data_IF_789938032162
#
_entry.id   IF_789938032162
#
_cell.length_a   1.000
_cell.length_b   1.000
_cell.length_c   1.000
_cell.angle_alpha   90.00
_cell.angle_beta   90.00
_cell.angle_gamma   90.00
#
_symmetry.space_group_name_H-M   'P 1'
#
loop_
_entity.id
_entity.type
_entity.pdbx_description
1 polymer ?
#
# COMPACT_ATOMS: atom_id res chain seq x y z
N UNK A 1 58.70 -60.66 26.19
CA UNK A 1 60.41 -60.53 25.73
C UNK A 1 59.99 -61.68 24.15
N UNK A 2 60.63 -61.23 23.42
CA UNK A 2 61.06 -60.51 22.93
C UNK A 2 60.46 -58.86 22.59
N UNK A 3 61.26 -57.72 22.36
CA UNK A 3 60.33 -56.69 21.60
C UNK A 3 61.18 -56.68 19.82
N UNK A 4 60.48 -55.26 19.67
CA UNK A 4 60.77 -54.43 18.47
C UNK A 4 59.72 -54.84 17.35
N UNK A 5 59.67 -53.69 16.37
CA UNK A 5 59.62 -52.14 16.43
C UNK A 5 58.67 -51.35 16.19
N UNK A 6 58.31 -50.49 16.57
CA UNK A 6 57.56 -48.99 16.22
C UNK A 6 58.11 -48.77 14.82
N UNK A 7 57.88 -48.72 13.74
CA UNK A 7 58.17 -48.17 12.33
C UNK A 7 57.41 -47.02 12.00
N UNK A 8 57.71 -45.81 12.39
CA UNK A 8 57.23 -44.77 12.15
C UNK A 8 56.89 -44.24 10.42
N UNK A 9 55.69 -44.65 9.99
CA UNK A 9 56.02 -44.50 8.58
C UNK A 9 54.92 -43.04 8.22
N UNK A 10 56.22 -42.37 7.71
CA UNK A 10 56.32 -41.06 7.69
C UNK A 10 56.04 -40.77 6.02
N UNK A 11 54.46 -40.76 5.74
CA UNK A 11 54.10 -40.49 4.44
C UNK A 11 55.11 -39.56 3.47
N UNK A 12 56.36 -39.99 2.62
CA UNK A 12 56.93 -39.36 1.62
C UNK A 12 55.61 -38.51 0.66
N UNK A 13 55.07 -37.75 0.65
CA UNK A 13 53.93 -37.41 -1.00
C UNK A 13 54.34 -37.29 -1.39
N UNK A 14 54.28 -38.15 -2.69
CA UNK A 14 55.47 -38.80 -3.84
C UNK A 14 55.57 -36.98 -4.50
N UNK A 15 56.53 -36.58 -5.14
CA UNK A 15 56.56 -35.27 -5.75
C UNK A 15 55.77 -35.45 -7.21
N UNK A 16 55.17 -36.28 -7.89
CA UNK A 16 54.49 -36.31 -8.77
C UNK A 16 52.79 -35.66 -8.14
N UNK A 17 52.54 -36.04 -7.10
CA UNK A 17 51.20 -35.89 -6.48
C UNK A 17 51.09 -34.43 -6.50
N UNK A 18 52.35 -33.55 -5.59
CA UNK A 18 52.22 -32.47 -5.34
C UNK A 18 52.59 -31.34 -6.79
N UNK A 19 53.02 -31.93 -8.08
CA UNK A 19 52.91 -31.28 -9.30
C UNK A 19 52.08 -31.12 -10.21
N UNK A 20 51.01 -32.31 -9.64
CA UNK A 20 49.80 -32.51 -10.13
C UNK A 20 48.63 -31.22 -9.18
N UNK A 21 48.82 -31.46 -7.81
CA UNK A 21 47.99 -30.24 -7.04
C UNK A 21 48.53 -28.91 -7.56
N UNK A 22 49.42 -28.53 -7.48
CA UNK A 22 49.96 -27.33 -8.43
C UNK A 22 49.74 -26.78 -9.45
N UNK A 23 49.56 -27.49 -10.55
CA UNK A 23 49.01 -27.55 -11.65
C UNK A 23 47.49 -27.27 -11.75
N UNK A 24 46.88 -28.35 -11.26
CA UNK A 24 45.28 -27.85 -10.61
C UNK A 24 45.08 -26.32 -10.22
N UNK A 25 45.68 -26.16 -9.08
CA UNK A 25 45.61 -24.49 -8.78
C UNK A 25 46.07 -23.88 -9.50
N UNK A 26 47.03 -23.83 -10.35
CA UNK A 26 47.27 -23.03 -11.23
C UNK A 26 46.13 -22.94 -12.28
N UNK A 27 46.21 -23.66 -13.04
CA UNK A 27 44.37 -24.19 -13.71
C UNK A 27 43.69 -23.21 -13.06
N UNK A 28 42.71 -23.69 -11.82
CA UNK A 28 41.92 -22.58 -11.19
C UNK A 28 42.09 -21.07 -10.89
N UNK A 29 43.30 -20.65 -10.84
CA UNK A 29 43.71 -19.32 -10.41
C UNK A 29 43.43 -19.13 -11.76
N UNK A 30 44.13 -19.51 -12.93
CA UNK A 30 44.31 -18.84 -14.60
C UNK A 30 42.48 -18.90 -15.15
N UNK A 31 41.48 -20.05 -14.44
CA UNK A 31 40.25 -20.01 -14.80
C UNK A 31 39.35 -18.53 -14.02
N UNK A 32 39.64 -18.33 -12.73
CA UNK A 32 38.95 -17.48 -12.03
C UNK A 32 39.46 -16.22 -12.44
N UNK A 33 41.00 -16.07 -13.21
CA UNK A 33 41.46 -14.71 -13.52
C UNK A 33 40.92 -14.31 -14.99
N UNK A 34 40.51 -15.64 -15.67
CA UNK A 34 39.62 -15.34 -16.86
C UNK A 34 38.15 -15.12 -17.06
N UNK A 35 37.70 -15.88 -15.72
CA UNK A 35 36.71 -15.33 -15.50
C UNK A 35 36.67 -13.56 -14.80
N UNK A 36 37.44 -13.18 -13.61
CA UNK A 36 37.59 -11.77 -13.70
C UNK A 36 37.43 -11.03 -14.43
N UNK A 37 38.78 -11.30 -15.87
CA UNK A 37 38.63 -10.86 -17.33
C UNK A 37 37.85 -10.44 -17.81
N UNK A 38 36.69 -11.47 -18.26
CA UNK A 38 35.38 -12.24 -18.70
C UNK A 38 34.23 -10.93 -18.62
N UNK A 39 34.21 -11.08 -17.18
CA UNK A 39 33.36 -10.38 -15.95
C UNK A 39 33.88 -8.58 -16.38
N UNK A 40 35.00 -8.28 -16.21
CA UNK A 40 35.55 -6.97 -16.85
C UNK A 40 35.17 -6.21 -18.10
N UNK A 41 35.17 -7.54 -18.84
CA UNK A 41 35.11 -6.90 -20.39
C UNK A 41 33.68 -7.06 -20.73
N UNK A 42 32.67 -7.74 -19.87
CA UNK A 42 31.18 -8.05 -20.40
C UNK A 42 30.20 -7.87 -19.11
N UNK A 43 30.79 -6.55 -18.55
CA UNK A 43 30.13 -5.62 -17.67
C UNK A 43 30.24 -4.79 -18.91
N UNK A 44 29.44 -4.56 -19.54
CA UNK A 44 29.22 -2.92 -20.15
C UNK A 44 28.75 -2.04 -18.55
N UNK A 45 29.84 -1.03 -18.84
CA UNK A 45 29.63 0.33 -17.78
C UNK A 45 27.72 0.48 -18.27
N UNK A 46 27.16 0.12 -17.36
CA UNK A 46 25.86 1.26 -16.66
C UNK A 46 26.95 2.44 -16.60
N UNK A 47 27.28 3.48 -17.29
CA UNK A 47 27.55 5.00 -17.40
C UNK A 47 26.20 5.03 -16.49
N UNK A 48 27.05 6.07 -15.37
CA UNK A 48 25.46 6.93 -15.30
C UNK A 48 25.38 7.44 -16.46
N UNK A 49 23.80 7.65 -16.61
CA UNK A 49 23.60 8.80 -17.86
C UNK A 49 23.96 10.45 -16.24
N UNK A 50 25.37 10.70 -17.52
CA UNK A 50 25.67 12.04 -16.63
C UNK A 50 24.85 13.01 -16.88
N UNK A 51 24.41 14.11 -16.02
CA UNK A 51 22.81 14.68 -16.20
C UNK A 51 23.19 15.56 -17.26
N UNK A 52 22.29 15.21 -18.35
CA UNK A 52 22.59 16.38 -19.83
C UNK A 52 21.62 17.35 -18.22
N UNK A 53 22.80 18.93 -19.10
CA UNK A 53 21.81 19.83 -18.22
C UNK A 53 20.99 20.27 -18.35
N UNK A 54 19.56 19.43 -17.87
CA UNK A 54 18.09 19.63 -18.07
C UNK A 54 17.75 21.37 -18.01
N UNK A 55 17.58 22.03 -18.89
CA UNK A 55 17.77 23.61 -18.50
C UNK A 55 16.34 23.74 -17.52
N UNK A 56 16.71 23.83 -16.51
CA UNK A 56 15.45 23.33 -15.14
C UNK A 56 14.83 25.04 -14.97
N UNK A 57 13.76 25.10 -15.89
CA UNK A 57 12.68 25.61 -15.54
C UNK A 57 11.71 25.10 -13.99
N UNK A 58 12.77 25.75 -12.67
CA UNK A 58 12.52 25.02 -11.54
C UNK A 58 10.91 25.75 -11.17
N UNK A 59 9.68 25.02 -12.05
CA UNK A 59 8.02 25.31 -11.66
C UNK A 59 8.41 24.32 -10.20
N UNK A 60 8.76 25.04 -8.49
CA UNK A 60 8.41 23.93 -7.65
C UNK A 60 7.74 23.71 -7.07
N UNK A 61 6.68 22.73 -7.65
CA UNK A 61 5.45 22.02 -7.27
C UNK A 61 5.50 21.82 -5.76
N UNK A 62 4.75 22.60 -4.95
CA UNK A 62 4.60 22.24 -3.66
C UNK A 62 3.14 21.38 -2.91
N UNK A 63 2.76 21.03 -1.93
CA UNK A 63 1.66 20.01 -1.83
C UNK A 63 0.84 21.16 -1.54
N UNK A 64 -0.49 21.08 -2.35
CA UNK A 64 -1.43 21.96 -2.51
C UNK A 64 -2.77 21.01 -2.12
N UNK A 65 -3.41 21.56 -1.75
CA UNK A 65 -5.40 20.93 -1.71
C UNK A 65 -5.63 20.77 -3.53
N UNK A 66 -6.30 19.57 -3.70
CA UNK A 66 -7.26 19.07 -4.75
C UNK A 66 -8.14 19.79 -4.89
N UNK A 67 -8.11 20.06 -6.54
CA UNK A 67 -9.56 20.71 -6.81
C UNK A 67 -10.77 19.81 -6.81
N UNK A 68 -11.65 19.91 -6.16
CA UNK A 68 -13.29 19.32 -5.56
C UNK A 68 -14.58 20.04 -6.72
N UNK A 69 -14.92 18.95 -7.51
CA UNK A 69 -16.39 19.60 -8.48
C UNK A 69 -17.08 19.81 -6.46
N UNK A 70 -18.26 20.41 -7.02
CA UNK A 70 -19.30 21.32 -6.18
C UNK A 70 -20.36 19.86 -6.09
N UNK A 71 -20.31 19.45 -4.34
CA UNK A 71 -21.16 18.26 -4.07
C UNK A 71 -22.55 18.69 -4.60
N UNK A 72 -22.97 17.41 -5.60
CA UNK A 72 -24.14 17.77 -6.14
C UNK A 72 -25.27 18.39 -5.17
N UNK A 73 -25.99 19.04 -5.42
CA UNK A 73 -27.34 19.80 -4.40
C UNK A 73 -28.21 18.80 -4.87
N UNK A 74 -28.57 17.87 -3.83
CA UNK A 74 -29.90 17.18 -3.53
C UNK A 74 -31.02 18.41 -3.66
N UNK A 75 -31.64 18.31 -3.96
CA UNK A 75 -32.66 19.36 -4.58
C UNK A 75 -34.03 19.34 -3.49
N UNK A 76 -33.69 20.18 -2.54
CA UNK A 76 -34.18 19.87 -0.96
C UNK A 76 -35.78 20.26 -1.04
N UNK A 77 -36.43 19.37 -0.68
CA UNK A 77 -37.95 18.91 -0.84
C UNK A 77 -38.44 20.42 -0.34
N UNK A 78 -39.92 20.89 -1.02
CA UNK A 78 -40.14 21.92 -0.40
C UNK A 78 -40.35 22.15 0.72
N UNK A 79 -39.91 22.93 1.88
CA UNK A 79 -40.15 23.25 3.28
C UNK A 79 -41.56 24.21 3.37
N UNK A 80 -42.56 23.52 3.90
CA UNK A 80 -44.04 24.49 3.94
C UNK A 80 -43.56 26.32 4.23
N UNK A 81 -44.27 27.11 3.86
CA UNK A 81 -44.25 28.49 4.52
C UNK A 81 -44.87 28.67 5.33
N UNK A 82 -43.72 29.11 6.36
CA UNK A 82 -44.29 29.44 7.71
C UNK A 82 -45.24 30.58 7.73
N UNK A 83 -46.88 30.39 8.10
CA UNK A 83 -48.10 30.99 8.48
C UNK A 83 -47.72 32.23 9.69
N UNK A 84 -48.24 33.42 8.60
CA UNK A 84 -47.25 34.45 9.36
C UNK A 84 -48.12 34.86 10.93
N UNK A 85 -47.24 35.50 11.83
CA UNK A 85 -47.60 35.86 13.56
C UNK A 85 -48.33 37.20 13.89
N UNK A 86 -49.78 36.86 13.66
CA UNK A 86 -50.71 37.62 14.33
C UNK A 86 -50.34 38.08 15.90
N UNK A 87 -50.59 39.38 16.05
CA UNK A 87 -50.18 40.57 17.52
C UNK A 87 -51.79 40.16 18.66
N UNK A 88 -50.67 40.16 19.89
CA UNK A 88 -52.12 39.46 20.94
C UNK A 88 -52.65 40.69 21.33
N UNK A 89 -53.97 40.55 22.30
CA UNK A 89 -53.79 41.80 23.61
C UNK A 89 -53.79 40.52 24.94
N UNK A 90 -53.57 41.38 26.28
CA UNK A 90 -52.80 40.95 27.69
C UNK A 90 -53.95 40.85 28.16
N UNK A 91 -54.03 40.16 29.59
CA UNK A 91 -54.44 40.74 30.69
C UNK A 91 -53.59 40.02 32.04
N UNK A 92 -53.66 40.29 33.56
CA UNK A 92 -53.28 39.26 34.55
C UNK A 92 -54.74 39.10 35.52
N UNK A 93 -54.23 38.18 36.64
CA UNK A 93 -52.92 38.08 37.40
C UNK A 93 -52.92 36.99 38.10
N UNK A 94 -51.86 36.46 39.10
CA UNK A 94 -52.05 35.47 39.92
C UNK A 94 -52.75 35.48 41.27
N UNK A 95 -52.75 33.83 41.97
CA UNK A 95 -52.84 33.48 43.20
C UNK A 95 -51.80 32.75 43.31
N UNK A 96 -51.09 32.52 44.81
CA UNK A 96 -49.98 32.30 45.40
C UNK A 96 -50.51 31.28 46.75
N UNK A 97 -50.32 29.80 46.74
CA UNK A 97 -50.51 28.59 47.41
C UNK A 97 -49.77 27.86 47.04
N UNK A 98 -50.05 26.74 47.73
CA UNK A 98 -49.27 25.96 49.21
C UNK A 98 -48.76 24.55 49.31
N UNK A 99 -47.21 24.77 50.25
CA UNK A 99 -46.70 23.36 50.20
C UNK A 99 -47.56 23.02 51.58
N UNK A 100 -47.69 21.41 51.65
CA UNK A 100 -47.08 20.63 53.03
C UNK A 100 -46.21 19.48 52.62
N UNK A 101 -45.20 19.36 53.38
CA UNK A 101 -44.45 19.00 54.75
C UNK A 101 -44.84 17.10 54.82
N UNK A 102 -43.52 16.45 55.17
CA UNK A 102 -43.36 15.18 54.92
C UNK A 102 -43.42 14.12 56.04
N UNK A 103 -43.35 12.83 55.35
CA UNK A 103 -43.78 12.09 56.74
C UNK A 103 -43.24 10.95 56.35
N UNK A 104 -42.25 10.53 57.96
CA UNK A 104 -41.72 8.98 57.69
C UNK A 104 -42.12 8.62 59.34
N UNK A 105 -41.66 7.52 59.93
CA UNK A 105 -41.33 6.18 59.15
C UNK A 105 -42.27 5.04 59.80
N UNK A 106 -41.60 4.01 58.97
CA UNK A 106 -41.59 2.16 60.09
C UNK A 106 -40.42 1.64 59.84
N UNK A 107 -39.90 0.68 60.50
CA UNK A 107 -39.13 -0.10 60.52
C UNK A 107 -39.83 -1.41 60.57
N UNK A 108 -38.75 -2.71 59.93
CA UNK A 108 -38.67 -3.63 60.31
C UNK A 108 -37.69 -4.84 59.20
N UNK A 109 -36.71 -5.03 59.00
CA UNK A 109 -35.46 -6.22 59.68
C UNK A 109 -36.13 -7.21 59.15
N UNK A 110 -34.88 -8.06 59.24
CA UNK A 110 -34.86 -9.47 58.90
C UNK A 110 -33.52 -10.21 59.24
N UNK A 111 -33.16 -10.84 59.60
CA UNK A 111 -31.78 -11.56 60.38
C UNK A 111 -31.88 -13.01 59.62
N UNK A 112 -30.56 -13.51 59.93
CA UNK A 112 -29.35 -13.82 60.70
C UNK A 112 -27.97 -14.30 60.10
N UNK A 113 -27.02 -14.27 60.86
CA UNK A 113 -25.45 -14.56 60.17
C UNK A 113 -24.86 -15.82 59.90
N UNK A 114 -23.88 -15.67 59.99
CA UNK A 114 -22.87 -17.15 60.37
C UNK A 114 -21.81 -17.51 59.04
N UNK A 115 -20.57 -17.88 58.82
CA UNK A 115 -19.91 -17.64 59.82
C UNK A 115 -18.07 -17.47 59.63
N UNK A 116 -17.10 -17.37 60.65
CA UNK A 116 -15.49 -17.77 59.95
C UNK A 116 -14.80 -18.23 61.42
N UNK A 117 -13.67 -18.97 60.53
CA UNK A 117 -12.23 -18.32 60.90
C UNK A 117 -11.33 -18.46 60.17
N UNK A 118 -9.96 -17.83 59.81
CA UNK A 118 -9.54 -17.05 60.83
C UNK A 118 -7.64 -17.67 60.76
N UNK A 119 -6.90 -16.97 60.56
CA UNK A 119 -5.62 -17.07 60.66
C UNK A 119 -4.65 -15.90 60.00
N UNK A 120 -4.43 -14.60 60.36
CA UNK A 120 -2.96 -14.56 61.27
C UNK A 120 -1.47 -14.19 60.56
N UNK A 121 -1.22 -13.22 60.92
CA UNK A 121 -0.73 -12.50 62.32
C UNK A 121 -0.15 -10.48 61.40
N UNK A 122 0.12 -9.99 62.56
CA UNK A 122 0.31 -8.51 63.36
C UNK A 122 2.23 -8.22 62.02
N UNK A 123 2.56 -7.47 62.12
CA UNK A 123 2.21 -6.25 62.83
C UNK A 123 2.60 -4.46 61.92
N UNK A 124 2.40 -3.54 63.04
CA UNK A 124 2.46 -2.02 63.26
C UNK A 124 3.95 -1.60 63.21
N UNK A 125 3.65 0.12 63.75
CA UNK A 125 3.18 1.08 62.93
C UNK A 125 4.66 2.01 63.31
N UNK A 126 4.21 3.14 62.15
CA UNK A 126 4.12 4.62 62.17
C UNK A 126 4.01 5.52 61.57
N UNK A 127 3.03 6.40 61.74
CA UNK A 127 2.47 7.44 62.64
C UNK A 127 3.29 8.95 62.48
N UNK A 128 2.80 9.89 61.78
CA UNK A 128 2.69 11.43 61.93
C UNK A 128 1.33 12.29 61.38
N UNK A 129 1.01 13.46 61.74
CA UNK A 129 0.24 13.91 61.60
C UNK A 129 0.65 15.35 60.35
N UNK A 130 -0.04 16.02 59.87
CA UNK A 130 -1.70 16.41 59.71
C UNK A 130 -1.95 17.82 58.54
N UNK A 131 -3.07 17.62 58.43
CA UNK A 131 -3.58 18.91 58.14
C UNK A 131 -3.32 19.87 56.42
N UNK A 132 -3.49 20.03 55.59
CA UNK A 132 -5.28 20.07 55.89
C UNK A 132 -5.45 21.72 55.03
N UNK A 133 -6.60 21.59 53.87
CA UNK A 133 -7.20 22.25 53.72
C UNK A 133 -8.48 21.91 52.33
N UNK A 134 -9.76 22.23 53.08
CA UNK A 134 -10.75 21.61 52.58
C UNK A 134 -11.35 23.28 51.68
N UNK A 135 -12.53 22.56 50.46
CA UNK A 135 -13.16 23.47 49.76
C UNK A 135 -14.07 22.43 48.77
N UNK A 136 -15.07 22.54 49.17
CA UNK A 136 -16.28 21.92 48.61
C UNK A 136 -16.64 22.78 47.90
N UNK A 137 -17.36 22.77 46.26
CA UNK A 137 -18.01 23.12 45.61
C UNK A 137 -18.16 22.24 44.51
N UNK A 138 -19.88 22.52 44.83
CA UNK A 138 -20.76 21.28 44.11
C UNK A 138 -21.37 21.38 43.02
N UNK A 139 -21.74 20.70 42.21
CA UNK A 139 -23.13 20.91 41.83
C UNK A 139 -23.14 21.17 39.71
N UNK A 140 -22.70 20.95 39.16
CA UNK A 140 -22.91 20.43 37.74
C UNK A 140 -23.89 21.51 36.90
N UNK A 141 -23.59 21.89 35.50
CA UNK A 141 -24.44 21.86 34.20
C UNK A 141 -24.41 20.92 33.10
N UNK A 142 -24.64 19.76 33.39
CA UNK A 142 -24.49 19.06 31.61
C UNK A 142 -25.50 20.12 30.38
N UNK A 143 -24.26 20.92 29.84
CA UNK A 143 -25.11 22.26 28.44
C UNK A 143 -24.81 20.89 27.52
N UNK A 144 -25.69 20.19 26.88
CA UNK A 144 -25.76 19.53 26.17
C UNK A 144 -26.13 20.13 24.54
N UNK A 145 -24.91 20.77 23.90
CA UNK A 145 -24.54 21.41 23.04
C UNK A 145 -24.97 20.66 21.84
N UNK A 146 -26.32 20.39 21.27
CA UNK A 146 -26.72 20.01 20.15
C UNK A 146 -26.57 20.78 19.17
N UNK A 147 -25.16 21.06 18.59
CA UNK A 147 -24.63 22.16 17.67
C UNK A 147 -24.94 21.09 15.89
N UNK A 148 -26.43 21.21 16.10
CA UNK A 148 -26.81 21.04 14.90
C UNK A 148 -26.45 21.16 13.55
N UNK A 149 -25.50 20.81 12.95
CA UNK A 149 -24.71 21.52 11.61
C UNK A 149 -25.48 22.03 10.55
N UNK A 150 -25.23 22.95 11.02
CA UNK A 150 -25.36 23.84 9.46
C UNK A 150 -24.99 23.43 8.53
N UNK A 151 -25.52 23.28 7.86
CA UNK A 151 -24.96 22.69 6.22
C UNK A 151 -24.19 23.86 5.47
N UNK A 152 -23.02 23.44 5.90
CA UNK A 152 -22.09 24.38 4.79
C UNK A 152 -22.59 24.68 3.24
N UNK A 153 -23.17 26.12 2.59
CA UNK A 153 -23.62 25.90 1.33
C UNK A 153 -22.87 25.45 0.37
N UNK A 154 -23.04 25.04 -0.22
CA UNK A 154 -22.65 24.10 -1.43
C UNK A 154 -21.10 24.79 -1.97
N UNK A 155 -19.93 24.48 -1.39
CA UNK A 155 -19.04 25.19 -1.80
C UNK A 155 -18.34 25.53 -3.24
N UNK A 156 -18.12 26.50 -3.66
CA UNK A 156 -17.73 26.76 -5.00
C UNK A 156 -16.74 25.83 -5.22
N UNK A 157 -16.28 25.14 -6.36
CA UNK A 157 -14.89 24.37 -6.94
C UNK A 157 -14.25 24.97 -6.93
N UNK A 158 -13.43 24.31 -6.02
CA UNK A 158 -11.94 24.42 -5.03
C UNK A 158 -10.83 24.70 -6.32
N UNK A 159 -10.09 25.96 -6.33
CA UNK A 159 -9.17 26.08 -7.34
C UNK A 159 -7.99 25.25 -6.81
N UNK A 160 -7.80 23.99 -7.11
CA UNK A 160 -6.42 23.58 -6.55
C UNK A 160 -6.06 22.81 -7.37
N UNK A 161 -5.05 21.49 -6.74
CA UNK A 161 -4.21 20.86 -8.15
C UNK A 161 -5.24 19.52 -8.69
N UNK A 162 -5.94 19.73 -9.85
CA UNK A 162 -6.51 18.17 -10.36
C UNK A 162 -5.62 16.47 -10.10
N UNK A 163 -6.32 15.83 -9.90
CA UNK A 163 -5.73 14.45 -9.01
C UNK A 163 -6.68 13.46 -9.69
N UNK A 164 -6.27 12.50 -10.31
CA UNK A 164 -7.30 11.06 -10.78
C UNK A 164 -6.56 10.07 -10.16
N UNK A 165 -7.45 9.20 -8.99
CA UNK A 165 -6.91 8.43 -8.22
C UNK A 165 -6.40 7.29 -9.10
N UNK A 166 -5.42 6.50 -8.76
CA UNK A 166 -5.06 5.52 -9.67
C UNK A 166 -5.91 4.12 -9.51
N UNK A 167 -6.09 3.82 -10.68
CA UNK A 167 -6.87 2.24 -10.81
C UNK A 167 -6.24 1.53 -9.99
N UNK A 168 -7.23 0.78 -9.13
CA UNK A 168 -6.90 -0.66 -8.25
C UNK A 168 -6.17 -1.97 -8.61
N UNK A 169 -5.24 -2.32 -8.50
CA UNK A 169 -4.39 -3.37 -9.61
C UNK A 169 -3.77 -4.33 -8.75
N UNK A 170 -3.23 -5.86 -9.12
CA UNK A 170 -2.08 -6.42 -9.07
C UNK A 170 -1.36 -6.14 -9.87
N UNK A 171 -0.12 -5.50 -9.51
CA UNK A 171 1.35 -5.69 -9.90
C UNK A 171 2.60 -6.69 -9.54
N UNK A 172 2.89 -7.73 -10.77
CA UNK A 172 3.67 -8.06 -10.76
C UNK A 172 5.02 -7.78 -11.27
N UNK A 173 5.96 -7.82 -10.61
CA UNK A 173 7.36 -6.87 -10.88
C UNK A 173 8.58 -8.11 -11.12
N UNK A 174 9.31 -8.15 -12.16
CA UNK A 174 10.68 -8.93 -12.04
C UNK A 174 11.49 -8.17 -11.32
N UNK A 175 12.39 -8.57 -10.44
CA UNK A 175 13.30 -7.45 -9.92
C UNK A 175 14.88 -8.08 -10.25
N UNK A 176 15.23 -6.78 -10.11
CA UNK A 176 17.00 -7.12 -10.05
C UNK A 176 17.82 -6.17 -9.44
N UNK A 177 18.52 -7.22 -8.71
CA UNK A 177 19.73 -6.27 -8.23
C UNK A 177 21.19 -6.51 -8.58
N UNK A 178 21.61 -5.05 -9.09
CA UNK A 178 22.85 -4.98 -9.93
C UNK A 178 22.58 -5.21 -11.24
N UNK A 179 21.57 -5.50 -11.60
CA UNK A 179 21.80 -6.48 -13.02
C UNK A 179 20.88 -7.56 -12.95
N UNK A 180 21.54 -8.60 -11.78
CA UNK A 180 20.96 -10.01 -11.85
C UNK A 180 19.64 -9.93 -11.30
N UNK A 181 18.65 -11.07 -12.07
CA UNK A 181 17.60 -10.86 -11.69
C UNK A 181 17.18 -12.12 -10.25
N UNK A 182 16.40 -11.77 -10.03
CA UNK A 182 15.70 -12.44 -8.72
C UNK A 182 14.06 -12.56 -8.51
N UNK A 183 13.83 -13.03 -7.39
CA UNK A 183 12.44 -13.85 -7.38
C UNK A 183 11.50 -12.34 -7.81
N UNK A 184 9.75 -13.42 -7.98
CA UNK A 184 9.48 -11.80 -8.46
C UNK A 184 8.81 -11.24 -7.60
N UNK A 185 8.60 -9.69 -7.43
CA UNK A 185 8.13 -8.72 -6.53
C UNK A 185 6.53 -8.09 -6.52
N UNK A 186 5.65 -7.96 -5.82
CA UNK A 186 4.45 -7.84 -6.22
C UNK A 186 4.19 -6.26 -5.32
N UNK A 187 3.35 -5.69 -5.89
CA UNK A 187 2.43 -4.54 -5.51
C UNK A 187 0.71 -5.33 -5.47
N UNK A 188 0.30 -5.21 -4.87
CA UNK A 188 -1.32 -4.90 -4.80
C UNK A 188 -1.99 -3.35 -4.00
N UNK A 189 -2.36 -2.79 -4.95
CA UNK A 189 -3.43 -1.51 -4.53
C UNK A 189 -4.55 -1.62 -4.88
N UNK A 190 -5.52 -0.89 -3.64
CA UNK A 190 -6.68 -1.00 -3.40
C UNK A 190 -7.37 0.19 -3.20
N UNK A 191 -8.65 0.78 -3.84
CA UNK A 191 -9.22 2.05 -3.08
C UNK A 191 -10.26 1.68 -3.64
N UNK A 192 -11.26 2.17 -2.84
CA UNK A 192 -12.86 2.36 -2.68
C UNK A 192 -13.18 4.09 -3.20
N UNK A 193 -11.97 4.94 -3.42
CA UNK A 193 -12.13 6.41 -3.95
C UNK A 193 -12.48 7.16 -2.54
N UNK A 194 -12.58 6.47 -1.32
CA UNK A 194 -12.19 6.94 -0.08
C UNK A 194 -11.73 6.24 1.09
N UNK A 195 -10.90 5.75 1.36
CA UNK A 195 -10.34 4.29 1.81
C UNK A 195 -9.29 3.84 0.69
N UNK A 196 -7.63 3.73 0.93
CA UNK A 196 -6.80 2.91 0.52
C UNK A 196 -6.17 1.64 1.25
N UNK A 197 -5.40 0.24 0.34
CA UNK A 197 -4.55 0.15 1.29
C UNK A 197 -3.57 -0.26 0.12
N UNK A 198 -2.28 -0.74 0.38
CA UNK A 198 -1.39 -0.72 -0.45
C UNK A 198 -0.13 -1.54 0.15
N UNK A 199 -0.01 -2.72 -0.42
CA UNK A 199 0.59 -3.83 0.42
C UNK A 199 1.69 -4.34 -0.87
N UNK A 200 3.14 -4.33 -0.35
CA UNK A 200 4.24 -4.25 -1.54
C UNK A 200 5.35 -5.69 -0.54
N UNK A 201 5.37 -6.22 -1.45
CA UNK A 201 6.74 -7.53 -1.23
C UNK A 201 7.41 -7.69 -2.43
N UNK A 202 8.77 -7.43 -1.95
CA UNK A 202 9.62 -7.66 -3.04
C UNK A 202 10.93 -8.93 -2.18
N UNK A 203 12.09 -9.77 -3.01
CA UNK A 203 13.07 -9.93 -2.13
C UNK A 203 14.31 -8.95 -1.83
N UNK A 204 14.56 -8.62 -1.09
CA UNK A 204 16.20 -8.65 -1.20
C UNK A 204 17.26 -9.29 -0.96
N UNK A 205 18.29 -9.63 -1.54
CA UNK A 205 18.85 -10.25 -1.62
C UNK A 205 19.85 -10.33 -0.20
N UNK A 206 20.11 -11.31 0.39
CA UNK A 206 21.18 -11.65 1.76
C UNK A 206 20.02 -10.54 2.72
N UNK A 207 19.14 -10.16 2.31
CA UNK A 207 18.21 -9.73 3.47
C UNK A 207 17.26 -10.68 3.69
N UNK A 208 16.63 -11.11 2.94
CA UNK A 208 15.49 -12.13 3.38
C UNK A 208 14.20 -11.59 2.33
N UNK A 209 13.06 -11.59 2.30
CA UNK A 209 11.55 -11.15 2.23
C UNK A 209 11.39 -9.36 2.53
N UNK A 210 11.30 -8.75 2.02
CA UNK A 210 11.06 -7.05 2.21
C UNK A 210 9.53 -6.72 1.99
N UNK A 211 8.49 -6.46 3.02
CA UNK A 211 7.43 -6.26 3.32
C UNK A 211 7.13 -4.66 3.69
N UNK A 212 6.15 -3.83 2.88
CA UNK A 212 5.69 -2.84 3.56
C UNK A 212 4.12 -2.90 3.45
N UNK A 213 3.31 -1.92 4.19
CA UNK A 213 2.14 -2.05 4.30
C UNK A 213 1.60 -0.81 4.55
N UNK A 214 1.14 0.10 3.57
CA UNK A 214 0.43 1.36 3.79
C UNK A 214 -1.31 1.60 3.43
N UNK A 215 -1.77 1.97 5.01
CA UNK A 215 -3.27 2.01 4.58
C UNK A 215 -3.44 3.22 5.25
N UNK A 216 -4.24 3.88 4.45
CA UNK A 216 -5.24 5.64 4.81
C UNK A 216 -6.56 5.27 4.09
N UNK A 217 -6.44 6.80 3.88
CA UNK A 217 -7.68 7.33 2.93
C UNK A 217 -7.15 8.61 1.70
N UNK A 218 -8.03 9.18 1.38
CA UNK A 218 -8.18 9.99 0.23
C UNK A 218 -8.33 10.88 1.09
N UNK A 219 -8.02 12.44 1.20
CA UNK A 219 -8.36 13.76 1.52
C UNK A 219 -8.63 14.59 1.07
N UNK A 220 -7.95 16.40 1.42
CA UNK A 220 -8.05 17.35 0.57
C UNK A 220 -7.11 17.32 -0.07
N UNK A 221 -5.62 16.71 -0.16
CA UNK A 221 -4.44 17.05 -0.69
C UNK A 221 -3.66 15.60 -1.22
N UNK A 222 -4.99 14.43 -1.22
CA UNK A 222 -4.49 13.21 -2.19
C UNK A 222 -4.62 11.86 -1.53
N UNK A 223 -3.69 11.02 -1.47
CA UNK A 223 -3.58 9.47 -0.45
C UNK A 223 -3.23 10.23 0.19
N UNK A 224 -3.45 9.77 1.77
CA UNK A 224 -2.88 10.26 3.45
C UNK A 224 -3.05 9.04 4.31
N UNK A 225 -1.59 8.56 4.76
CA UNK A 225 -1.60 7.53 4.98
C UNK A 225 -1.84 7.99 6.19
N UNK A 226 -2.43 6.65 7.25
CA UNK A 226 -2.77 6.68 8.68
C UNK A 226 -1.76 5.58 9.45
N UNK A 227 -1.82 4.82 8.73
CA UNK A 227 -0.31 3.61 9.03
C UNK A 227 0.28 3.21 8.04
N UNK A 228 2.16 3.12 8.26
CA UNK A 228 3.07 2.78 7.81
C UNK A 228 3.53 1.47 8.43
N UNK A 229 4.18 0.36 7.58
CA UNK A 229 4.52 -0.87 7.80
C UNK A 229 5.63 -0.98 7.14
N UNK A 230 6.90 -1.37 7.76
CA UNK A 230 7.84 -2.18 7.30
C UNK A 230 8.73 -3.28 7.95
N UNK A 231 8.64 -4.44 7.01
CA UNK A 231 9.07 -5.74 7.52
C UNK A 231 10.24 -6.04 6.97
N UNK A 232 11.52 -6.41 7.54
CA UNK A 232 13.00 -6.37 6.66
C UNK A 232 13.64 -7.87 6.99
N UNK A 233 13.40 -8.86 6.31
CA UNK A 233 13.89 -9.89 6.91
C UNK A 233 13.06 -10.86 7.50
N UNK A 234 13.89 -10.67 9.05
CA UNK A 234 13.39 -11.95 10.10
C UNK A 234 13.40 -11.20 11.58
N UNK A 235 13.75 -9.89 10.96
CA UNK A 235 13.18 -8.88 11.78
C UNK A 235 11.75 -8.26 12.41
N UNK A 236 11.48 -7.86 13.54
CA UNK A 236 10.14 -7.02 13.84
C UNK A 236 10.05 -6.25 13.01
N UNK A 237 8.29 -5.75 12.90
CA UNK A 237 7.77 -4.65 12.17
C UNK A 237 8.41 -3.32 12.86
N UNK A 238 8.81 -2.22 11.96
CA UNK A 238 9.00 -1.17 12.50
C UNK A 238 7.36 -0.47 11.67
N UNK A 239 6.95 0.32 12.51
CA UNK A 239 5.42 1.05 11.81
C UNK A 239 5.64 2.81 12.24
N UNK A 240 5.02 3.34 10.69
CA UNK A 240 4.49 5.20 11.51
C UNK A 240 3.17 5.11 11.31
N UNK A 241 2.78 5.83 12.41
CA UNK A 241 1.53 6.50 12.18
C UNK A 241 1.15 8.07 12.12
N UNK A 242 0.12 8.55 11.41
CA UNK A 242 0.00 9.50 11.14
C UNK A 242 -0.88 10.10 11.52
N UNK A 243 -0.99 11.07 12.81
CA UNK A 243 -1.74 10.99 13.68
C UNK A 243 -2.36 12.83 12.84
N UNK A 244 -3.60 12.76 12.40
CA UNK A 244 -4.23 14.14 11.89
C UNK A 244 -5.00 14.82 12.49
N UNK A 245 -5.25 14.26 14.39
CA UNK A 245 -5.88 14.79 15.07
C UNK A 245 -4.85 15.62 15.85
N UNK A 246 -3.66 14.95 15.98
CA UNK A 246 -2.61 15.79 16.70
C UNK A 246 -1.60 16.22 15.97
N UNK A 247 -1.82 16.31 14.56
CA UNK A 247 -0.55 16.50 13.76
C UNK A 247 0.57 16.36 13.66
N UNK A 248 0.74 15.34 13.94
CA UNK A 248 2.15 14.51 14.59
C UNK A 248 2.05 13.28 13.66
N UNK A 249 3.43 13.19 13.64
CA UNK A 249 4.13 11.31 12.99
C UNK A 249 4.30 10.66 14.38
N UNK A 250 4.53 9.32 14.48
CA UNK A 250 5.44 8.72 16.07
C UNK A 250 5.59 7.70 15.26
N UNK A 251 6.63 6.89 15.73
CA UNK A 251 7.73 5.81 15.13
C UNK A 251 7.19 4.65 16.45
N UNK A 252 7.51 3.58 15.92
CA UNK A 252 7.72 2.20 17.10
C UNK A 252 9.03 1.98 17.14
N UNK A 253 9.99 2.13 15.94
CA UNK A 253 11.64 2.22 16.15
C UNK A 253 12.13 3.12 16.88
N UNK A 254 11.54 4.20 17.38
CA UNK A 254 12.21 5.07 18.07
C UNK A 254 11.53 6.17 18.82
N UNK A 255 11.57 6.35 19.68
CA UNK A 255 10.53 7.56 21.12
C UNK A 255 10.42 8.83 19.87
N UNK A 256 10.93 8.79 18.80
CA UNK A 256 10.70 10.28 18.10
C UNK A 256 9.85 10.54 17.80
N UNK A 257 9.26 12.05 17.58
CA UNK A 257 8.14 12.10 16.61
C UNK A 257 8.10 13.53 16.04
N UNK A 258 7.67 13.67 14.96
CA UNK A 258 7.48 14.36 13.58
C UNK A 258 6.29 15.35 13.64
N UNK A 259 6.20 16.66 13.28
CA UNK A 259 5.33 17.25 12.32
C UNK A 259 4.74 16.78 11.73
N UNK A 260 3.49 16.66 11.42
CA UNK A 260 2.82 15.98 10.33
C UNK A 260 2.43 17.35 9.46
N UNK A 261 3.13 17.75 8.30
CA UNK A 261 2.39 18.22 7.26
C UNK A 261 1.18 17.79 6.30
N UNK A 262 0.50 18.40 5.91
CA UNK A 262 -0.37 18.21 4.82
C UNK A 262 0.28 17.71 3.75
N UNK A 263 -0.49 16.78 3.40
CA UNK A 263 0.03 15.89 2.28
C UNK A 263 1.33 15.04 2.41
N UNK A 264 1.68 14.76 3.55
CA UNK A 264 2.72 13.72 3.64
C UNK A 264 2.57 12.51 3.51
N UNK A 265 3.74 11.64 3.04
CA UNK A 265 3.31 10.27 2.36
C UNK A 265 4.72 9.69 3.48
N UNK A 266 4.11 8.34 2.92
CA UNK A 266 5.35 7.63 2.98
C UNK A 266 6.24 6.77 1.75
N UNK A 267 6.79 5.80 1.86
CA UNK A 267 7.79 5.86 0.86
C UNK A 267 6.90 5.35 -0.65
N UNK A 268 5.96 4.37 -0.50
CA UNK A 268 5.40 4.07 -1.75
C UNK A 268 3.98 4.18 -1.52
N UNK A 269 2.84 4.81 -0.44
CA UNK A 269 2.41 5.82 -1.03
C UNK A 269 2.51 7.10 -1.74
N UNK A 270 3.21 7.37 -1.72
CA UNK A 270 4.14 8.97 -2.90
C UNK A 270 4.47 8.30 -3.80
N UNK A 271 4.34 7.21 -4.16
CA UNK A 271 4.43 6.72 -5.90
C UNK A 271 2.96 6.57 -6.72
N UNK A 272 1.82 6.07 -5.50
CA UNK A 272 0.59 6.60 -6.22
C UNK A 272 -0.03 8.01 -5.99
N UNK A 273 0.43 8.46 -5.07
CA UNK A 273 0.11 9.74 -5.15
C UNK A 273 0.81 10.91 -6.37
N UNK A 274 1.98 10.50 -6.90
CA UNK A 274 2.45 10.78 -7.79
C UNK A 274 1.55 10.42 -9.12
N UNK A 275 1.76 9.09 -8.98
CA UNK A 275 0.69 8.51 -10.24
C UNK A 275 -0.71 9.48 -10.43
N UNK A 276 -1.80 9.57 -9.27
CA UNK A 276 -2.81 10.52 -8.98
C UNK A 276 -2.64 11.82 -9.48
N UNK A 277 -1.25 12.70 -9.06
CA UNK A 277 -1.30 14.15 -9.64
C UNK A 277 -1.07 14.03 -10.54
N UNK A 278 -0.38 13.07 -11.48
CA UNK A 278 0.24 13.17 -13.03
C UNK A 278 -0.98 12.50 -13.64
N UNK A 279 -1.88 11.60 -13.50
CA UNK A 279 -3.06 11.46 -14.01
C UNK A 279 -3.92 11.92 -14.24
N UNK A 280 -3.80 13.42 -12.65
CA UNK A 280 -4.38 14.44 -12.85
C UNK A 280 -4.72 15.44 -14.03
N UNK A 281 -3.62 15.87 -13.69
CA UNK A 281 -2.59 17.15 -15.06
C UNK A 281 -1.54 16.70 -15.70
N UNK A 282 -1.42 15.62 -16.69
CA UNK A 282 -0.92 15.53 -17.32
C UNK A 282 0.17 16.76 -18.05
N UNK A 283 -0.62 17.42 -18.54
CA UNK A 283 0.48 18.84 -18.90
C UNK A 283 1.18 19.94 -17.99
N UNK A 284 0.82 19.40 -16.62
CA UNK A 284 1.22 19.91 -15.49
C UNK A 284 3.21 19.52 -15.10
N UNK A 285 2.90 18.42 -15.63
CA UNK A 285 4.29 17.42 -15.35
C UNK A 285 4.96 17.76 -16.89
N UNK A 286 5.68 18.76 -16.86
CA UNK A 286 6.80 18.77 -17.88
C UNK A 286 8.14 18.57 -17.92
N UNK A 287 9.20 18.32 -18.73
CA UNK A 287 10.65 18.38 -18.17
C UNK A 287 11.21 19.31 -17.80
N UNK A 288 11.58 18.86 -16.34
CA UNK A 288 12.17 20.33 -15.51
C UNK A 288 11.23 20.14 -14.08
N UNK A 289 10.15 19.85 -14.38
CA UNK A 289 9.27 20.79 -13.21
C UNK A 289 9.48 19.75 -12.03
N UNK A 290 9.40 20.24 -11.03
CA UNK A 290 9.68 19.54 -9.87
C UNK A 290 8.79 19.47 -8.82
N UNK A 291 8.11 18.28 -8.61
CA UNK A 291 7.11 18.40 -7.41
C UNK A 291 7.69 18.00 -5.92
N UNK A 292 7.44 18.21 -4.27
CA UNK A 292 7.92 18.41 -3.04
C UNK A 292 7.11 17.10 -2.75
N UNK A 293 7.29 16.23 -2.26
CA UNK A 293 6.95 16.05 -1.46
C UNK A 293 7.44 15.36 0.30
N UNK A 294 6.93 15.42 1.40
CA UNK A 294 7.28 15.16 2.34
C UNK A 294 7.12 13.63 3.19
N UNK A 295 7.98 12.87 2.84
CA UNK A 295 8.34 10.87 2.51
C UNK A 295 8.90 10.79 4.10
N UNK A 296 7.95 9.62 4.51
CA UNK A 296 8.33 9.03 6.48
C UNK A 296 9.38 7.78 5.44
N UNK A 297 9.99 7.88 6.45
CA UNK A 297 10.34 6.34 6.28
C UNK A 297 10.14 5.77 8.03
N UNK A 298 11.00 4.61 8.41
CA UNK A 298 10.89 3.85 9.74
C UNK A 298 10.91 4.74 10.71
N UNK A 299 11.73 5.68 10.81
CA UNK A 299 12.27 6.60 11.90
C UNK A 299 12.45 7.82 11.83
N UNK A 300 12.28 8.41 10.45
CA UNK A 300 12.69 9.81 10.43
C UNK A 300 11.57 10.44 8.83
N UNK A 301 11.86 11.75 8.28
CA UNK A 301 10.87 11.92 7.49
C UNK A 301 11.57 13.37 6.93
N UNK A 302 11.17 13.01 5.44
CA UNK A 302 12.20 14.14 4.51
C UNK A 302 11.34 15.00 3.51
N UNK A 303 11.91 15.97 2.97
CA UNK A 303 11.18 16.71 1.66
C UNK A 303 12.21 15.97 0.46
N UNK A 304 11.41 15.11 -0.65
CA UNK A 304 11.97 14.48 -1.95
C UNK A 304 11.35 15.17 -2.93
N UNK A 305 12.35 15.88 -3.79
CA UNK A 305 12.19 16.66 -5.11
C UNK A 305 12.08 15.46 -6.12
N UNK A 306 11.03 15.37 -6.52
CA UNK A 306 10.70 14.40 -7.43
C UNK A 306 10.75 15.27 -8.87
N UNK A 307 11.55 15.36 -9.70
CA UNK A 307 11.62 15.92 -10.59
C UNK A 307 11.57 15.17 -12.30
N UNK A 308 10.04 15.44 -13.36
CA UNK A 308 9.93 14.94 -14.43
C UNK A 308 11.23 15.43 -15.19
N UNK A 309 11.74 14.05 -15.93
CA UNK A 309 12.89 14.47 -16.88
C UNK A 309 12.47 13.95 -18.35
N UNK A 310 11.48 13.12 -18.40
CA UNK A 310 10.89 13.39 -19.94
C UNK A 310 9.77 12.00 -20.56
N UNK A 311 9.23 11.80 -21.18
CA UNK A 311 8.63 10.79 -22.08
C UNK A 311 9.75 10.00 -22.66
N UNK A 312 9.66 8.58 -22.45
CA UNK A 312 10.53 7.49 -23.12
C UNK A 312 9.60 6.16 -22.72
N UNK A 313 9.74 5.09 -24.11
CA UNK A 313 8.96 4.05 -24.15
C UNK A 313 10.19 3.11 -23.61
N UNK A 314 9.82 1.89 -22.94
CA UNK A 314 10.61 1.21 -22.21
C UNK A 314 9.52 -0.24 -22.16
N UNK A 315 10.75 -1.37 -22.73
CA UNK A 315 10.60 -2.40 -23.16
C UNK A 315 10.04 -3.18 -21.20
N UNK A 316 8.86 -3.64 -21.54
CA UNK A 316 8.27 -4.93 -19.91
C UNK A 316 7.69 -5.75 -20.33
N UNK A 317 7.85 -7.04 -19.33
CA UNK A 317 7.02 -8.39 -19.50
C UNK A 317 5.76 -7.99 -20.27
N UNK A 318 4.52 -6.84 -20.55
CA UNK A 318 3.78 -6.86 -21.05
C UNK A 318 3.76 -6.26 -22.32
N UNK A 319 5.26 -6.10 -23.29
CA UNK A 319 5.51 -5.56 -24.12
C UNK A 319 5.90 -4.20 -23.61
N UNK A 320 5.78 -3.04 -25.07
CA UNK A 320 6.66 -2.09 -24.85
C UNK A 320 5.43 -1.30 -24.46
N UNK A 321 5.67 0.10 -23.94
CA UNK A 321 5.22 0.94 -22.81
C UNK A 321 5.72 2.23 -23.23
N UNK A 322 4.34 3.13 -23.42
CA UNK A 322 5.00 4.67 -23.35
C UNK A 322 5.20 4.99 -22.07
N UNK A 323 5.95 5.74 -21.15
CA UNK A 323 6.08 6.34 -19.94
C UNK A 323 6.41 7.66 -19.97
N UNK A 324 6.24 8.22 -18.90
CA UNK A 324 6.60 9.36 -18.25
C UNK A 324 7.95 9.12 -16.80
N UNK A 325 8.84 9.39 -17.29
CA UNK A 325 10.47 9.10 -16.09
C UNK A 325 10.57 10.64 -15.78
N UNK A 326 10.60 10.51 -14.01
CA UNK A 326 11.01 11.03 -12.78
C UNK A 326 11.88 10.45 -11.90
N UNK A 327 12.38 11.55 -11.70
CA UNK A 327 13.71 11.49 -10.85
C UNK A 327 13.83 11.93 -9.46
N UNK A 328 14.33 11.27 -8.03
CA UNK A 328 14.54 12.34 -7.01
C UNK A 328 15.70 13.22 -7.02
N UNK A 329 15.72 14.48 -7.58
CA UNK A 329 16.99 14.93 -7.22
C UNK A 329 17.41 14.94 -5.72
N UNK A 330 19.41 14.90 -5.94
CA UNK A 330 20.26 14.73 -4.63
C UNK A 330 20.01 16.44 -4.00
N UNK A 331 19.53 16.26 -2.88
CA UNK A 331 19.15 17.87 -2.04
C UNK A 331 19.98 18.52 -1.38
N UNK A 332 21.77 17.61 -1.86
CA UNK A 332 22.68 18.31 -0.85
C UNK A 332 23.96 17.62 -1.86
N UNK A 333 25.42 17.83 -1.64
CA UNK A 333 26.27 17.82 -2.00
C UNK A 333 26.25 16.15 -0.94
N UNK A 334 26.90 15.35 -1.84
CA UNK A 334 27.03 14.15 -1.00
C UNK A 334 25.41 13.20 -0.71
N UNK A 335 24.60 13.40 -1.40
CA UNK A 335 23.12 13.12 -0.87
C UNK A 335 23.05 11.91 -2.77
N UNK A 336 23.94 10.75 -2.54
CA UNK A 336 24.11 10.11 -3.48
C UNK A 336 22.79 8.68 -4.10
N UNK A 337 22.15 8.62 -3.19
CA UNK A 337 20.98 7.86 -3.55
C UNK A 337 20.04 8.66 -4.54
N UNK A 338 19.98 7.76 -5.42
CA UNK A 338 19.22 8.38 -6.91
C UNK A 338 17.85 7.24 -6.99
N UNK A 339 16.79 7.72 -6.96
CA UNK A 339 15.39 7.07 -7.42
C UNK A 339 14.37 7.50 -8.42
N UNK A 340 14.55 6.60 -9.42
CA UNK A 340 14.19 6.85 -10.62
C UNK A 340 12.44 5.89 -10.39
N UNK A 341 11.62 6.39 -11.52
CA UNK A 341 10.36 6.54 -11.50
C UNK A 341 9.39 6.55 -12.86
N UNK A 342 8.73 5.54 -13.25
CA UNK A 342 8.06 4.99 -14.81
C UNK A 342 6.75 5.43 -14.43
N UNK A 343 6.06 5.86 -14.68
CA UNK A 343 4.71 5.88 -14.79
C UNK A 343 3.85 5.56 -16.40
N UNK A 344 3.07 4.87 -16.43
CA UNK A 344 2.68 4.59 -17.99
C UNK A 344 0.87 5.01 -18.09
N UNK A 345 0.80 5.75 -18.84
CA UNK A 345 -0.43 6.42 -19.07
C UNK A 345 -1.65 5.56 -19.18
N UNK A 346 -1.18 4.48 -20.37
CA UNK A 346 -1.95 3.68 -20.29
C UNK A 346 -2.25 2.71 -19.57
N UNK A 347 -1.54 2.92 -18.46
CA UNK A 347 -2.11 1.56 -17.43
C UNK A 347 -3.02 2.65 -16.04
N UNK A 348 -3.32 3.73 -16.22
CA UNK A 348 -3.69 4.32 -15.56
C UNK A 348 -2.76 5.31 -14.87
N UNK A 349 -1.13 5.19 -15.54
CA UNK A 349 -0.15 6.08 -14.57
C UNK A 349 0.23 5.62 -13.25
N UNK A 350 0.02 4.05 -13.42
CA UNK A 350 0.43 3.37 -12.52
C UNK A 350 2.13 3.11 -12.36
N UNK A 351 3.05 2.50 -11.08
CA UNK A 351 4.49 2.72 -11.97
C UNK A 351 4.60 1.12 -12.52
N UNK A 352 5.42 1.96 -13.71
CA UNK A 352 5.93 0.07 -14.29
C UNK A 352 7.42 0.05 -14.25
N UNK A 353 7.99 0.88 -13.77
CA UNK A 353 9.57 0.63 -13.34
C UNK A 353 9.84 1.80 -12.25
N UNK A 354 11.02 0.74 -11.49
CA UNK A 354 11.55 1.51 -10.25
C UNK A 354 12.61 1.46 -10.74
N UNK A 355 13.48 2.03 -10.31
CA UNK A 355 14.92 2.02 -9.63
C UNK A 355 15.50 2.63 -8.52
N UNK A 356 16.35 2.13 -7.54
CA UNK A 356 16.98 2.57 -6.15
C UNK A 356 18.41 2.26 -6.41
N UNK A 357 18.97 3.28 -7.06
CA UNK A 357 20.12 3.38 -6.36
C UNK A 357 20.98 3.77 -5.01
N UNK A 358 21.23 3.13 -4.31
CA UNK A 358 22.06 3.51 -3.09
C UNK A 358 23.54 3.83 -2.85
N UNK A 359 23.65 5.16 -2.15
CA UNK A 359 25.21 5.76 -1.91
C UNK A 359 26.74 4.69 -2.10
N UNK A 360 26.48 3.33 -2.20
CA UNK A 360 27.31 2.58 -2.30
C UNK A 360 27.36 1.83 -3.86
N UNK A 361 26.77 2.90 -4.62
CA UNK A 361 26.38 2.20 -5.75
C UNK A 361 25.66 0.76 -6.01
N UNK A 362 24.90 0.43 -5.46
CA UNK A 362 24.15 -0.95 -5.30
C UNK A 362 22.80 -0.73 -5.86
N UNK A 363 22.60 -1.19 -7.24
CA UNK A 363 20.61 -1.06 -7.74
C UNK A 363 19.73 -1.71 -7.15
N UNK A 364 18.79 -1.79 -6.94
CA UNK A 364 17.21 -2.06 -6.62
C UNK A 364 16.66 -1.59 -7.43
N UNK A 365 15.85 -2.64 -8.51
CA UNK A 365 14.81 -2.33 -9.92
C UNK A 365 14.09 -3.20 -10.08
N UNK A 366 12.93 -2.74 -10.13
CA UNK A 366 11.49 -3.67 -10.19
C UNK A 366 11.05 -3.02 -11.87
N UNK A 367 10.94 -4.00 -12.63
CA UNK A 367 10.51 -3.79 -13.98
C UNK A 367 8.70 -4.60 -14.35
N UNK A 368 8.16 -4.23 -14.20
CA UNK A 368 6.80 -4.79 -14.18
C UNK A 368 6.34 -6.22 -15.73
N UNK A 369 6.31 -6.98 -14.76
CA UNK A 369 5.81 -8.12 -15.83
C UNK A 369 4.56 -8.22 -15.66
N UNK A 370 3.76 -8.02 -14.86
CA UNK A 370 2.30 -7.99 -15.42
C UNK A 370 1.21 -7.27 -14.43
N UNK A 371 0.07 -6.73 -14.94
CA UNK A 371 -1.36 -5.79 -14.32
C UNK A 371 -2.12 -7.37 -14.72
N UNK A 372 -3.21 -7.44 -13.16
CA UNK A 372 -4.18 -7.64 -13.50
C UNK A 372 -5.10 -6.60 -12.34
N UNK A 373 -6.42 -6.66 -12.79
CA UNK A 373 -7.22 -6.02 -12.29
C UNK A 373 -7.58 -6.63 -10.70
N UNK A 374 -7.81 -5.53 -10.06
CA UNK A 374 -7.97 -6.35 -8.38
C UNK A 374 -8.92 -7.28 -8.34
N UNK A 375 -10.28 -7.00 -9.47
CA UNK A 375 -11.72 -8.16 -9.23
C UNK A 375 -10.80 -9.53 -9.41
N UNK A 376 -10.11 -9.59 -10.26
CA UNK A 376 -9.72 -11.33 -11.58
C UNK A 376 -8.93 -11.70 -10.67
N UNK A 377 -7.96 -11.59 -9.87
CA UNK A 377 -7.11 -12.39 -8.85
C UNK A 377 -8.52 -13.24 -7.74
N UNK A 378 -9.68 -13.09 -7.55
CA UNK A 378 -11.06 -13.73 -6.60
C UNK A 378 -11.24 -15.13 -7.87
N UNK A 379 -11.00 -14.88 -8.84
CA UNK A 379 -11.85 -15.99 -10.04
C UNK A 379 -10.47 -17.47 -9.41
N UNK A 380 -9.04 -16.85 -10.17
CA UNK A 380 -7.53 -17.87 -9.94
C UNK A 380 -7.66 -18.88 -8.65
N UNK A 381 -8.64 -18.70 -7.66
CA UNK A 381 -8.78 -19.60 -6.40
C UNK A 381 -9.90 -20.56 -6.66
N UNK A 382 -10.81 -20.20 -7.52
CA UNK A 382 -12.36 -20.94 -7.68
C UNK A 382 -12.10 -22.34 -8.20
N UNK A 383 -11.41 -22.39 -9.16
CA UNK A 383 -11.09 -23.27 -10.24
C UNK A 383 -10.45 -24.59 -9.78
N UNK A 384 -9.59 -24.36 -8.58
CA UNK A 384 -8.21 -25.12 -7.80
C UNK A 384 -8.61 -26.10 -6.81
N UNK A 385 -10.22 -26.24 -6.05
CA UNK A 385 -10.67 -27.57 -5.14
C UNK A 385 -11.37 -28.09 -5.62
N UNK A 386 -11.58 -28.35 -7.11
CA UNK A 386 -12.25 -28.61 -8.19
C UNK A 386 -12.65 -30.26 -8.63
N UNK A 387 -11.91 -30.90 -7.74
CA UNK A 387 -11.43 -32.60 -7.94
C UNK A 387 -11.13 -33.26 -6.90
N UNK A 388 -12.37 -33.63 -6.66
CA UNK A 388 -12.36 -35.36 -5.35
C UNK A 388 -11.88 -36.45 -5.98
N UNK A 389 -11.33 -37.16 -4.83
CA UNK A 389 -11.07 -38.66 -5.22
C UNK A 389 -12.09 -39.46 -4.93
N UNK A 390 -12.01 -40.00 -5.91
CA UNK A 390 -12.26 -42.08 -5.66
C UNK A 390 -11.93 -42.69 -6.79
N UNK A 391 -11.21 -44.17 -6.37
CA UNK A 391 -10.61 -45.17 -7.03
C UNK A 391 -11.31 -46.11 -6.87
N UNK A 392 -10.59 -46.98 -7.99
CA UNK A 392 -11.76 -48.12 -8.38
C UNK A 392 -11.60 -49.29 -8.97
N UNK A 393 -9.69 -49.30 -9.45
CA UNK A 393 -9.24 -50.68 -9.44
C UNK A 393 -9.39 -51.16 -11.02
N UNK A 394 -8.46 -52.29 -11.41
CA UNK A 394 -8.55 -53.45 -12.18
C UNK A 394 -8.55 -53.04 -14.02
N UNK A 395 -7.53 -53.08 -14.89
CA UNK A 395 -7.83 -54.60 -16.04
C UNK A 395 -7.20 -54.04 -17.10
N UNK A 396 -6.03 -55.16 -17.65
CA UNK A 396 -5.65 -55.63 -18.85
C UNK A 396 -4.98 -54.61 -19.62
N UNK A 397 -4.22 -55.42 -20.39
CA UNK A 397 -3.37 -54.71 -21.48
C UNK A 397 -3.51 -55.11 -23.26
N UNK A 398 -2.86 -53.75 -23.81
CA UNK A 398 -2.72 -54.06 -24.98
C UNK A 398 -1.74 -53.32 -25.65
N UNK A 399 -1.04 -53.25 -27.16
CA UNK A 399 0.02 -52.98 -27.09
C UNK A 399 0.22 -52.56 -28.59
N UNK A 400 1.09 -51.80 -29.27
CA UNK A 400 1.98 -51.36 -30.52
C UNK A 400 1.35 -50.27 -31.37
N UNK A 401 1.75 -49.33 -32.32
CA UNK A 401 1.98 -49.01 -33.49
C UNK A 401 1.18 -47.30 -32.84
N UNK A 402 2.08 -46.39 -32.94
CA UNK A 402 3.09 -45.77 -34.19
C UNK A 402 2.38 -46.00 -35.59
N UNK A 403 1.89 -44.47 -36.17
CA UNK A 403 2.60 -43.77 -37.07
C UNK A 403 2.55 -42.15 -37.27
N UNK A 404 3.25 -41.70 -37.64
CA UNK A 404 2.83 -40.57 -38.32
C UNK A 404 2.70 -40.30 -39.80
N UNK A 405 2.13 -38.73 -40.14
CA UNK A 405 2.74 -38.27 -40.95
C UNK A 405 1.52 -36.86 -41.49
N UNK A 406 2.33 -36.08 -41.92
CA UNK A 406 1.55 -34.39 -42.32
C UNK A 406 2.72 -33.88 -42.61
N UNK A 407 2.18 -33.72 -43.97
CA UNK A 407 2.54 -32.21 -44.74
C UNK A 407 1.04 -31.80 -45.80
N UNK A 408 0.16 -30.86 -46.29
CA UNK A 408 0.09 -30.25 -47.35
C UNK A 408 0.86 -29.98 -48.17
N UNK A 409 0.55 -29.19 -49.37
CA UNK A 409 -0.33 -28.03 -49.39
C UNK A 409 -0.79 -28.26 -51.36
N UNK A 410 -1.80 -27.82 -51.45
CA UNK A 410 -2.45 -27.42 -52.76
C UNK A 410 -3.90 -26.96 -53.12
N UNK A 411 -3.76 -25.79 -54.18
CA UNK A 411 -4.72 -24.50 -54.15
C UNK A 411 -4.39 -23.88 -55.23
N UNK A 412 -5.33 -23.19 -56.06
CA UNK A 412 -6.74 -22.30 -55.87
C UNK A 412 -7.92 -22.07 -56.55
N UNK A 413 -9.22 -22.36 -56.36
CA UNK A 413 -9.43 -21.18 -57.45
C UNK A 413 -11.20 -21.20 -57.15
N UNK A 414 -11.40 -19.62 -56.73
CA UNK A 414 -12.95 -19.45 -57.15
C UNK A 414 -14.09 -20.06 -57.04
N UNK A 415 -15.36 -19.36 -57.36
CA UNK A 415 -15.87 -18.04 -56.96
C UNK A 415 -17.62 -18.02 -56.63
N UNK A 416 -18.14 -16.71 -56.22
CA UNK A 416 -19.63 -16.31 -55.95
C UNK A 416 -20.59 -17.51 -56.74
N UNK A 417 -21.55 -17.86 -55.41
CA UNK A 417 -22.81 -16.62 -55.57
C UNK A 417 -24.13 -16.92 -54.38
N UNK A 418 -24.61 -15.86 -54.18
CA UNK A 418 -25.48 -16.04 -52.86
C UNK A 418 -26.91 -17.10 -53.28
N UNK A 419 -27.40 -17.16 -52.54
CA UNK A 419 -28.88 -16.90 -52.28
C UNK A 419 -29.83 -17.73 -51.60
N UNK A 420 -30.02 -17.16 -49.89
CA UNK A 420 -31.05 -17.16 -49.26
C UNK A 420 -32.17 -18.06 -48.52
N UNK A 421 -32.49 -18.27 -47.65
CA UNK A 421 -33.82 -18.92 -46.89
C UNK A 421 -33.56 -20.43 -46.26
N UNK A 422 -34.05 -21.00 -45.77
CA UNK A 422 -34.95 -20.52 -44.29
C UNK A 422 -34.75 -21.95 -43.43
N UNK A 423 -35.04 -22.20 -41.98
CA UNK A 423 -36.07 -21.02 -40.89
C UNK A 423 -35.96 -22.02 -39.57
N UNK A 424 -35.90 -21.09 -38.75
CA UNK A 424 -36.02 -21.57 -37.30
C UNK A 424 -35.13 -22.58 -36.13
N UNK A 425 -34.81 -22.88 -35.00
CA UNK A 425 -35.56 -21.74 -33.53
C UNK A 425 -34.21 -22.57 -32.71
N UNK A 426 -34.25 -22.16 -31.56
CA UNK A 426 -35.04 -21.70 -30.59
C UNK A 426 -34.21 -20.42 -29.21
N UNK A 427 -35.42 -19.71 -28.68
CA UNK A 427 -33.91 -19.07 -27.81
C UNK A 427 -35.36 -17.95 -26.29
N UNK A 428 -35.03 -18.66 -25.17
CA UNK A 428 -35.94 -17.86 -24.13
C UNK A 428 -35.94 -16.66 -24.22
N UNK A 429 -36.93 -15.54 -23.62
CA UNK A 429 -36.61 -14.17 -23.41
C UNK A 429 -36.67 -13.75 -22.16
N UNK A 430 -36.09 -12.77 -21.73
CA UNK A 430 -36.15 -11.97 -20.38
C UNK A 430 -37.59 -11.42 -20.21
N UNK A 431 -37.37 -11.61 -18.68
CA UNK A 431 -38.99 -10.89 -18.39
C UNK A 431 -38.99 -9.38 -17.93
N UNK A 432 -39.70 -8.63 -18.28
CA UNK A 432 -40.03 -7.51 -18.29
C UNK A 432 -40.16 -6.40 -16.70
N UNK A 433 -40.11 -4.95 -16.56
CA UNK A 433 -40.01 -4.41 -15.38
C UNK A 433 -41.05 -4.01 -15.01
N UNK A 434 -40.88 -4.30 -13.04
CA UNK A 434 -42.01 -4.03 -12.42
C UNK A 434 -42.28 -1.88 -12.10
N UNK A 435 -43.74 -2.03 -12.58
CA UNK A 435 -43.87 -0.39 -12.14
C UNK A 435 -44.57 -0.42 -10.60
N UNK A 436 -44.18 1.47 -9.64
CA UNK A 436 -44.73 1.30 -8.84
C UNK A 436 -45.42 1.85 -8.15
N UNK A 437 -45.21 1.20 -6.40
CA UNK A 437 -45.97 1.89 -5.40
C UNK A 437 -47.09 1.48 -4.79
N UNK A 438 -47.25 1.08 -3.47
CA UNK A 438 -47.93 1.58 -2.23
C UNK A 438 -48.03 1.54 -0.97
N UNK A 439 -48.19 2.65 0.30
CA UNK A 439 -47.81 2.77 1.58
C UNK A 439 -49.02 2.41 2.14
N UNK A 440 -49.03 1.06 3.62
CA UNK A 440 -49.95 1.43 4.69
C UNK A 440 -50.98 0.75 4.88
N UNK A 441 -51.32 0.50 5.67
CA UNK A 441 -51.36 0.81 7.26
C UNK A 441 -50.22 0.22 7.64
#
# INVERSE_FOLDING_TARGET
MPSSSIVSSNPRIAPRRVRRAAFALALVLALHWLAALWLVRFREPFKPVEPDNVPVQVELLKPQPIARAPAPVEPAAGRPQAAQKRAAPAHAPMPRARAPRASQPVLSAAESPIESPAAASAAEPASAASAGATSEATGGAAAGASGAGAAAPPGDASKGVKFALPPSANLQYDTFYNGMQNMPGTIHWRTDGSGYSLYVSMPVPFVGPYTYESRGRVDAFGIAPARYVETRGRRPSDFAIFNRQTKQIVFTGTPNSLALPDGAQDRFSMLMQLAGLVGGDPDAYRPGVTREFFVVDRDSGETWPITTIGDETISTGMGSLDTRHFMRLPRRAGDARRIDIWLAPSLGWLPVRMVQTEPNGAQIELLLHRRTNASDATGEHADADGNGRAGGDAGAASARASESTTPAPGAPLDADESVNSTDKTDAPPLPPPAPPGRVQP
#
